data_IF_216407711984
#
_entry.id   IF_216407711984
#
_cell.length_a   1.000
_cell.length_b   1.000
_cell.length_c   1.000
_cell.angle_alpha   90.00
_cell.angle_beta   90.00
_cell.angle_gamma   90.00
#
_symmetry.space_group_name_H-M   'P 1'
#
loop_
_entity.id
_entity.type
_entity.pdbx_description
1 polymer ?
#
# COMPACT_ATOMS: atom_id res chain seq x y z
N UNK A 1 3.85 9.48 -14.54
CA UNK A 1 3.29 8.07 -14.11
C UNK A 1 2.20 9.67 -13.70
N UNK A 2 2.52 10.77 -12.79
CA UNK A 2 1.24 11.51 -12.38
C UNK A 2 -0.16 11.74 -13.40
N UNK A 3 0.80 12.36 -14.95
CA UNK A 3 -0.11 12.57 -15.69
C UNK A 3 -0.76 11.77 -16.42
N UNK A 4 -0.13 10.05 -16.39
CA UNK A 4 -0.75 8.95 -16.66
C UNK A 4 -1.98 8.77 -16.15
N UNK A 5 -1.53 8.98 -15.07
CA UNK A 5 -3.08 8.52 -13.84
C UNK A 5 -4.44 9.78 -14.45
N UNK A 6 -3.50 10.39 -14.10
CA UNK A 6 -4.68 11.84 -14.04
C UNK A 6 -5.44 11.90 -15.62
N UNK A 7 -4.80 11.50 -16.85
CA UNK A 7 -5.63 11.33 -18.33
C UNK A 7 -6.62 10.12 -18.63
N UNK A 8 -6.36 9.36 -17.66
CA UNK A 8 -6.97 8.10 -17.26
C UNK A 8 -7.87 8.38 -16.77
N UNK A 9 -8.22 8.67 -15.37
CA UNK A 9 -9.41 9.15 -15.09
C UNK A 9 -10.06 10.14 -15.45
N UNK A 10 -9.59 11.57 -16.28
CA UNK A 10 -10.52 11.99 -17.09
C UNK A 10 -10.95 11.26 -18.03
N UNK A 11 -10.62 10.82 -18.95
CA UNK A 11 -11.17 9.75 -20.16
C UNK A 11 -12.45 8.57 -19.36
N UNK A 12 -12.05 7.96 -18.06
CA UNK A 12 -13.35 7.43 -17.76
C UNK A 12 -14.30 8.19 -16.92
N UNK A 13 -13.75 9.11 -16.71
CA UNK A 13 -14.89 10.31 -15.69
C UNK A 13 -15.49 10.90 -16.64
N UNK A 14 -15.17 11.97 -17.79
CA UNK A 14 -15.26 12.74 -18.30
C UNK A 14 -15.41 14.02 -17.68
N UNK A 15 -14.63 14.29 -16.18
CA UNK A 15 -14.46 14.84 -15.59
C UNK A 15 -13.21 16.25 -15.71
N UNK A 16 -13.14 17.07 -14.91
CA UNK A 16 -12.06 17.99 -15.47
C UNK A 16 -10.68 17.80 -14.63
N UNK A 17 -9.76 17.97 -15.16
CA UNK A 17 -8.64 17.06 -14.61
C UNK A 17 -7.87 17.73 -13.34
N UNK A 18 -8.31 19.26 -12.75
CA UNK A 18 -8.42 19.69 -11.86
C UNK A 18 -9.22 19.43 -10.83
N UNK A 19 -10.40 18.41 -11.22
CA UNK A 19 -11.02 17.83 -10.00
C UNK A 19 -10.28 16.47 -9.90
N UNK A 20 -9.50 15.85 -10.35
CA UNK A 20 -8.83 14.42 -10.06
C UNK A 20 -7.61 14.68 -9.10
N UNK A 21 -8.29 14.14 -8.22
CA UNK A 21 -7.14 13.63 -6.30
C UNK A 21 -6.50 12.29 -6.92
N UNK A 22 -5.23 12.26 -6.28
CA UNK A 22 -4.69 11.27 -6.21
C UNK A 22 -4.16 11.12 -4.71
N UNK A 23 -4.08 9.45 -4.66
CA UNK A 23 -2.87 8.78 -3.59
C UNK A 23 -1.62 8.42 -3.99
N UNK A 24 -1.17 8.68 -3.42
CA UNK A 24 0.48 8.31 -3.25
C UNK A 24 0.76 7.05 -2.43
N UNK A 25 0.68 5.79 -2.92
CA UNK A 25 1.23 4.53 -1.72
C UNK A 25 2.29 4.15 -2.11
N UNK A 26 3.12 4.55 -1.09
CA UNK A 26 4.87 3.89 -1.33
C UNK A 26 4.50 2.11 -1.06
N UNK A 27 5.63 2.04 -1.68
CA UNK A 27 6.06 0.25 -1.12
C UNK A 27 6.76 0.36 0.24
N UNK A 28 7.47 -0.67 0.47
CA UNK A 28 8.03 -1.17 1.16
C UNK A 28 9.26 -1.92 1.31
N UNK A 29 10.04 -1.74 1.71
CA UNK A 29 11.41 -2.78 2.18
C UNK A 29 11.15 -2.98 3.36
N UNK A 30 11.78 -4.27 4.04
CA UNK A 30 12.15 -4.69 5.00
C UNK A 30 13.42 -5.15 5.55
N UNK A 31 14.80 -4.62 5.55
CA UNK A 31 15.97 -4.51 5.85
C UNK A 31 16.60 -5.86 6.94
N UNK A 32 15.77 -5.48 8.41
CA UNK A 32 15.94 -6.56 9.16
C UNK A 32 14.27 -7.05 9.93
N UNK A 33 14.28 -7.98 10.09
CA UNK A 33 13.22 -8.76 10.59
C UNK A 33 12.02 -9.43 9.64
N UNK A 34 12.48 -9.48 8.44
CA UNK A 34 11.47 -10.46 7.99
C UNK A 34 11.39 -11.78 8.22
N UNK A 35 9.62 -12.03 8.15
CA UNK A 35 9.24 -12.93 8.94
C UNK A 35 9.50 -13.23 10.38
N UNK A 36 9.32 -12.35 11.42
CA UNK A 36 9.63 -12.02 12.50
C UNK A 36 8.26 -10.88 13.33
N UNK A 37 7.23 -10.97 12.44
CA UNK A 37 6.22 -9.53 12.74
C UNK A 37 5.06 -10.50 12.92
N UNK A 38 4.82 -12.10 12.50
CA UNK A 38 3.57 -12.56 13.07
C UNK A 38 3.88 -12.86 14.56
N UNK A 39 5.36 -12.93 14.86
CA UNK A 39 6.08 -13.61 16.04
C UNK A 39 5.63 -12.01 17.23
N UNK A 40 5.50 -11.47 16.76
CA UNK A 40 5.20 -10.27 17.58
C UNK A 40 7.36 -9.62 17.45
N UNK A 41 7.74 -9.90 16.85
CA UNK A 41 9.42 -9.38 17.05
C UNK A 41 9.36 -7.89 16.64
N UNK A 42 10.76 -7.56 16.98
CA UNK A 42 11.05 -5.93 15.97
C UNK A 42 11.49 -6.12 14.86
N UNK A 43 10.64 -5.40 14.20
CA UNK A 43 11.49 -5.28 12.79
C UNK A 43 11.86 -3.80 12.25
N UNK A 44 12.05 -3.81 11.16
CA UNK A 44 12.90 -2.52 10.41
C UNK A 44 12.10 -2.84 9.01
N UNK A 45 11.48 -1.25 9.45
CA UNK A 45 11.05 -1.01 7.91
C UNK A 45 11.22 0.22 7.17
N UNK A 46 10.86 0.65 6.02
CA UNK A 46 11.02 2.00 5.34
C UNK A 46 10.38 1.79 3.87
N UNK A 47 9.51 2.50 3.24
CA UNK A 47 8.94 3.38 2.39
C UNK A 47 10.32 3.49 1.14
N UNK A 48 10.07 2.81 -0.26
CA UNK A 48 10.95 3.31 -1.38
C UNK A 48 10.20 4.38 -2.09
N UNK A 49 10.75 4.95 -3.04
CA UNK A 49 10.66 6.04 -4.13
C UNK A 49 9.64 5.32 -5.22
N UNK A 50 8.98 3.89 -5.29
CA UNK A 50 8.17 3.24 -5.94
C UNK A 50 6.97 3.33 -5.16
N UNK A 51 5.75 2.66 -5.82
CA UNK A 51 4.48 2.00 -5.04
C UNK A 51 3.15 2.18 -6.46
N UNK A 52 1.97 2.38 -5.79
CA UNK A 52 1.15 2.75 -6.37
C UNK A 52 0.40 3.92 -6.35
N UNK A 53 -0.07 4.41 -7.43
CA UNK A 53 -1.15 5.84 -7.71
C UNK A 53 -2.26 4.97 -8.06
N UNK A 54 -3.47 6.01 -7.57
CA UNK A 54 -4.47 6.10 -7.57
C UNK A 54 -5.34 7.45 -7.60
N UNK A 55 -5.45 7.47 -9.01
CA UNK A 55 -6.28 8.71 -9.56
C UNK A 55 -7.65 8.46 -9.44
N UNK A 56 -8.31 9.46 -9.23
CA UNK A 56 -10.09 9.50 -8.82
C UNK A 56 -10.77 11.15 -8.80
N UNK A 57 -11.85 10.83 -9.05
CA UNK A 57 -13.16 11.73 -9.11
C UNK A 57 -14.00 11.10 -8.03
N UNK A 58 -14.65 11.80 -7.05
CA UNK A 58 -16.09 11.56 -6.48
C UNK A 58 -17.38 11.15 -7.53
N UNK A 59 -17.76 9.87 -7.41
CA UNK A 59 -18.87 9.49 -7.90
C UNK A 59 -19.85 10.30 -7.57
N UNK A 60 -21.36 10.52 -8.50
CA UNK A 60 -22.83 11.34 -7.87
C UNK A 60 -23.17 10.71 -7.37
N UNK A 61 -22.85 9.45 -7.26
CA UNK A 61 -23.38 8.32 -6.03
C UNK A 61 -22.76 7.15 -5.57
N UNK A 62 -23.29 6.22 -5.25
CA UNK A 62 -22.26 4.87 -4.57
C UNK A 62 -21.88 4.36 -5.54
N UNK A 63 -21.89 4.37 -7.00
CA UNK A 63 -20.76 3.64 -7.57
C UNK A 63 -19.24 3.77 -7.55
N UNK A 64 -18.67 2.72 -7.50
CA UNK A 64 -17.00 2.66 -7.73
C UNK A 64 -17.03 1.93 -9.27
N UNK A 65 -16.45 3.24 -10.15
CA UNK A 65 -16.13 2.63 -11.51
C UNK A 65 -14.54 2.35 -11.49
N UNK A 66 -13.76 1.60 -11.41
CA UNK A 66 -12.12 0.99 -11.63
C UNK A 66 -11.79 0.57 -12.74
N UNK A 67 -10.54 0.90 -13.41
CA UNK A 67 -9.58 0.80 -14.05
C UNK A 67 -8.18 0.75 -13.60
N UNK A 68 -7.67 -0.52 -14.16
CA UNK A 68 -6.08 -0.96 -13.39
C UNK A 68 -5.21 -0.48 -15.17
N UNK A 69 -4.30 -0.17 -14.83
CA UNK A 69 -2.98 0.10 -15.35
C UNK A 69 -2.18 -1.55 -15.90
N UNK A 70 -2.31 -2.48 -14.61
CA UNK A 70 -1.47 -3.62 -15.27
C UNK A 70 -2.85 -4.81 -15.61
N UNK A 71 -3.99 -4.56 -15.70
CA UNK A 71 -5.25 -5.34 -16.13
C UNK A 71 -6.06 -4.95 -16.59
N UNK A 72 -6.34 -5.74 -17.55
CA UNK A 72 -7.91 -5.14 -18.88
C UNK A 72 -9.01 -5.21 -17.78
N UNK A 73 -9.84 -4.45 -18.30
CA UNK A 73 -11.32 -4.33 -17.90
C UNK A 73 -11.32 -3.28 -17.27
N UNK A 74 -12.63 -2.97 -16.97
CA UNK A 74 -13.32 -2.17 -15.92
C UNK A 74 -14.70 -2.72 -15.17
N UNK A 75 -14.07 -2.56 -13.58
CA UNK A 75 -15.00 -3.11 -12.80
C UNK A 75 -15.94 -1.87 -12.31
N UNK A 76 -17.26 -2.27 -12.10
CA UNK A 76 -18.03 -1.09 -11.50
C UNK A 76 -18.59 -2.53 -10.12
N UNK A 77 -19.53 -1.62 -8.83
CA UNK A 77 -20.03 -2.01 -7.40
C UNK A 77 -20.23 -1.05 -7.37
N UNK A 78 -21.40 -0.76 -5.89
CA UNK A 78 -21.64 -0.05 -5.44
C UNK A 78 -21.25 0.48 -4.05
N UNK A 79 -20.52 1.03 -3.27
CA UNK A 79 -20.38 1.03 -1.63
C UNK A 79 -21.44 1.07 -0.79
N UNK A 80 -22.92 1.06 -1.21
CA UNK A 80 -24.37 0.92 -0.42
C UNK A 80 -24.68 -0.42 -0.47
N UNK A 81 -23.91 -1.49 -1.63
CA UNK A 81 -24.33 -2.98 -1.52
C UNK A 81 -23.12 -3.48 -0.07
N UNK A 82 -23.95 -4.72 0.63
CA UNK A 82 -23.26 -5.35 1.46
C UNK A 82 -22.59 -6.06 1.49
N UNK A 83 -21.24 -5.94 1.39
CA UNK A 83 -19.88 -6.69 0.66
C UNK A 83 -19.82 -8.18 1.87
N UNK A 84 -19.38 -9.04 1.22
CA UNK A 84 -19.51 -10.17 1.81
C UNK A 84 -17.94 -10.78 1.74
N UNK A 85 -17.07 -11.30 2.54
CA UNK A 85 -15.99 -11.91 2.37
C UNK A 85 -15.85 -13.26 1.13
N UNK A 86 -14.83 -13.21 0.75
CA UNK A 86 -14.42 -13.77 -0.63
C UNK A 86 -14.45 -15.28 0.30
N UNK A 87 -15.30 -16.30 -0.56
CA UNK A 87 -15.59 -17.97 -0.08
C UNK A 87 -14.00 -18.50 -0.58
N UNK A 88 -13.59 -18.47 -1.65
CA UNK A 88 -12.72 -19.16 -2.25
C UNK A 88 -11.55 -17.98 -2.83
N UNK A 89 -10.09 -18.39 -1.94
CA UNK A 89 -9.19 -17.69 -2.18
C UNK A 89 -8.47 -17.32 -3.71
N UNK A 90 -8.95 -18.67 -4.56
CA UNK A 90 -8.25 -18.50 -6.25
C UNK A 90 -9.50 -17.30 -6.76
N UNK A 91 -10.24 -17.07 -5.94
CA UNK A 91 -11.39 -15.73 -6.82
C UNK A 91 -10.33 -14.36 -6.52
N UNK A 92 -9.68 -14.74 -6.01
CA UNK A 92 -8.48 -13.14 -4.91
C UNK A 92 -8.19 -12.61 -6.87
N UNK A 93 -8.84 -11.40 -7.24
CA UNK A 93 -8.79 -10.56 -8.17
C UNK A 93 -8.33 -9.47 -8.13
N UNK A 94 -7.70 -8.51 -8.92
CA UNK A 94 -7.12 -6.79 -8.03
C UNK A 94 -8.38 -6.14 -7.66
N UNK A 95 -9.49 -6.09 -8.23
CA UNK A 95 -10.62 -6.04 -7.79
C UNK A 95 -11.32 -5.89 -5.90
N UNK A 96 -10.89 -6.96 -6.11
CA UNK A 96 -11.04 -7.74 -4.23
C UNK A 96 -10.64 -6.85 -3.50
N UNK A 97 -9.50 -6.14 -3.47
CA UNK A 97 -9.24 -4.86 -2.80
C UNK A 97 -9.98 -3.55 -2.34
N UNK A 98 -10.71 -3.08 -3.53
CA UNK A 98 -11.30 -2.31 -3.46
C UNK A 98 -12.39 -2.57 -2.86
N UNK A 99 -13.47 -3.64 -3.41
CA UNK A 99 -14.40 -4.10 -2.26
C UNK A 99 -14.15 -4.59 -0.84
N UNK A 100 -12.78 -4.74 -0.53
CA UNK A 100 -12.40 -5.11 0.67
C UNK A 100 -12.04 -3.75 1.72
N UNK A 101 -11.91 -3.37 0.64
CA UNK A 101 -11.67 -1.48 1.55
C UNK A 101 -13.31 -1.46 1.64
N UNK A 102 -14.20 -1.32 1.24
CA UNK A 102 -15.53 -1.28 1.33
C UNK A 102 -16.41 -1.93 2.49
N UNK A 103 -15.67 -3.26 2.65
CA UNK A 103 -15.79 -4.26 3.60
C UNK A 103 -15.73 -3.60 4.72
N UNK A 104 -14.48 -3.53 5.01
CA UNK A 104 -13.85 -3.06 6.41
C UNK A 104 -14.41 -1.74 6.87
N UNK A 105 -14.57 -0.66 5.74
CA UNK A 105 -15.12 0.66 6.43
C UNK A 105 -16.62 0.03 7.02
N UNK A 106 -17.30 -0.83 5.99
CA UNK A 106 -19.00 -0.85 6.46
C UNK A 106 -18.45 -1.93 7.80
N UNK A 107 -17.92 -2.85 7.73
CA UNK A 107 -17.82 -3.67 9.23
C UNK A 107 -17.50 -2.73 10.57
N UNK A 108 -16.21 -1.54 10.53
CA UNK A 108 -16.62 -0.96 11.12
C UNK A 108 -17.10 0.27 11.41
N UNK A 109 -18.18 0.44 11.05
CA UNK A 109 -20.08 0.85 11.34
C UNK A 109 -19.92 2.60 10.33
N UNK A 110 -19.09 2.72 9.38
CA UNK A 110 -19.14 3.82 8.27
C UNK A 110 -20.51 3.61 7.47
N UNK A 111 -20.72 4.43 7.34
CA UNK A 111 -21.70 5.06 6.13
C UNK A 111 -21.51 5.43 5.37
N UNK A 112 -21.12 4.45 4.05
CA UNK A 112 -20.73 5.07 2.82
C UNK A 112 -21.65 5.21 1.58
N UNK A 113 -21.57 6.82 1.06
CA UNK A 113 -22.66 7.51 0.08
C UNK A 113 -22.15 7.17 -1.06
N UNK A 114 -20.32 7.83 -1.40
CA UNK A 114 -20.36 8.31 -2.29
C UNK A 114 -18.93 7.20 -2.78
N UNK A 115 -19.55 6.80 -3.82
CA UNK A 115 -18.13 5.95 -4.52
C UNK A 115 -16.84 6.66 -5.28
N UNK A 116 -16.32 5.95 -6.10
CA UNK A 116 -14.78 6.81 -6.75
C UNK A 116 -15.25 6.22 -8.29
N UNK A 117 -15.00 7.37 -9.23
CA UNK A 117 -14.04 7.21 -10.27
C UNK A 117 -12.89 6.73 -10.57
N UNK A 118 -12.14 5.87 -10.94
CA UNK A 118 -10.79 6.16 -10.49
C UNK A 118 -9.86 4.99 -11.53
N UNK A 119 -8.82 5.31 -11.66
CA UNK A 119 -7.56 4.38 -12.46
C UNK A 119 -6.54 4.43 -11.37
N UNK A 120 -5.89 2.96 -10.94
CA UNK A 120 -5.22 2.61 -10.15
C UNK A 120 -3.74 2.09 -10.89
N UNK A 121 -2.52 2.75 -10.64
CA UNK A 121 -1.77 1.79 -11.31
C UNK A 121 -0.15 2.07 -10.67
N UNK A 122 0.27 0.43 -10.55
CA UNK A 122 1.89 0.17 -9.95
C UNK A 122 3.08 0.34 -11.13
N UNK A 123 3.69 -0.30 -10.44
CA UNK A 123 5.12 -0.04 -11.05
C UNK A 123 5.02 -1.22 -11.81
N UNK A 124 5.19 -1.61 -13.27
CA UNK A 124 5.50 -2.31 -14.07
C UNK A 124 6.56 -3.19 -13.50
N UNK A 125 6.08 -4.58 -13.66
CA UNK A 125 7.20 -6.17 -13.32
C UNK A 125 8.15 -5.69 -11.86
N UNK A 126 6.51 -5.14 -10.98
CA UNK A 126 6.65 -5.24 -9.87
C UNK A 126 6.03 -5.75 -8.96
N UNK A 127 4.97 -6.30 -9.73
CA UNK A 127 3.85 -6.48 -9.32
C UNK A 127 3.51 -7.81 -8.31
N UNK A 128 4.46 -8.87 -8.33
CA UNK A 128 4.81 -9.91 -7.59
C UNK A 128 6.09 -9.53 -6.91
N UNK A 129 6.65 -9.16 -6.85
CA UNK A 129 8.11 -9.16 -6.05
C UNK A 129 8.48 -8.82 -4.70
N UNK A 130 7.25 -8.93 -3.78
CA UNK A 130 7.04 -9.07 -2.27
C UNK A 130 7.46 -7.87 -1.77
N UNK A 131 7.20 -6.48 -2.67
CA UNK A 131 7.37 -5.34 -1.87
C UNK A 131 6.19 -4.70 -1.34
N UNK A 132 4.69 -5.60 -0.75
CA UNK A 132 3.85 -5.28 -0.19
C UNK A 132 2.84 -4.69 -1.29
N UNK A 133 2.76 -5.20 -2.46
CA UNK A 133 2.07 -4.19 -3.47
C UNK A 133 0.70 -4.39 -2.95
N UNK A 134 -0.08 -5.23 -2.43
CA UNK A 134 -1.58 -5.96 -1.54
C UNK A 134 -1.44 -5.01 -0.50
N UNK A 135 -0.96 -4.42 0.66
CA UNK A 135 -1.19 -3.15 1.28
C UNK A 135 -1.27 -1.56 0.70
N UNK A 136 -0.25 -1.64 -0.49
CA UNK A 136 -0.60 -0.13 -1.06
C UNK A 136 -1.60 -0.26 -1.65
N UNK A 137 -2.31 -1.43 -2.29
CA UNK A 137 -3.22 -1.15 -2.80
C UNK A 137 -4.89 -0.98 -2.16
N UNK A 138 -4.96 -1.42 -0.84
CA UNK A 138 -5.47 -1.40 0.01
C UNK A 138 -5.51 -0.20 0.75
N UNK A 139 -5.03 0.53 1.19
CA UNK A 139 -4.22 1.56 1.42
C UNK A 139 -4.82 3.04 0.87
N UNK A 140 -4.67 2.42 -0.74
CA UNK A 140 -4.61 3.65 -1.82
C UNK A 140 -6.46 3.50 -1.68
N UNK A 141 -7.24 2.82 -1.70
CA UNK A 141 -8.66 2.56 -2.10
C UNK A 141 -9.39 2.95 -0.33
N UNK A 142 -8.70 2.95 0.63
CA UNK A 142 -9.28 3.46 2.02
C UNK A 142 -9.04 5.08 2.14
N UNK A 143 -8.03 5.47 1.77
CA UNK A 143 -7.81 6.98 1.53
C UNK A 143 -8.72 7.48 0.75
N UNK A 144 -8.61 6.61 -0.24
CA UNK A 144 -9.76 7.65 -1.30
C UNK A 144 -10.69 7.60 -1.24
N UNK A 145 -11.87 6.08 -0.32
CA UNK A 145 -12.85 6.78 -0.08
C UNK A 145 -13.08 7.08 1.03
N UNK A 146 -12.36 7.25 1.91
CA UNK A 146 -12.54 8.16 3.29
C UNK A 146 -12.84 9.71 2.66
N UNK A 147 -11.79 9.91 1.61
CA UNK A 147 -11.83 11.48 1.13
C UNK A 147 -12.95 11.47 0.37
N UNK A 148 -13.63 10.65 -0.15
CA UNK A 148 -14.90 11.17 -0.96
C UNK A 148 -16.10 11.17 0.24
N UNK A 149 -15.94 10.34 0.97
CA UNK A 149 -17.14 10.63 2.16
C UNK A 149 -16.66 11.30 3.58
N UNK A 150 -15.70 12.11 3.39
CA UNK A 150 -15.43 12.39 4.80
C UNK A 150 -15.40 12.24 5.76
N UNK A 151 -14.56 11.08 5.90
CA UNK A 151 -14.28 10.58 6.88
C UNK A 151 -12.69 10.36 7.22
N UNK A 152 -12.59 10.87 8.54
CA UNK A 152 -11.44 11.58 9.66
C UNK A 152 -10.80 10.35 10.32
N UNK A 153 -10.18 9.65 9.57
CA UNK A 153 -9.44 8.25 10.30
C UNK A 153 -7.72 8.47 10.57
N UNK A 154 -7.60 7.92 11.82
CA UNK A 154 -6.29 8.01 11.70
C UNK A 154 -5.35 6.92 10.95
N UNK A 155 -4.22 6.83 11.28
CA UNK A 155 -2.99 6.41 10.40
C UNK A 155 -3.46 4.65 11.11
N UNK A 156 -3.56 4.39 12.29
CA UNK A 156 -3.62 3.54 13.22
C UNK A 156 -4.94 2.74 12.73
N UNK A 157 -6.06 3.55 12.79
CA UNK A 157 -7.40 2.83 12.06
C UNK A 157 -7.09 2.62 10.54
N UNK A 158 -6.59 3.41 9.70
CA UNK A 158 -6.47 2.86 8.63
C UNK A 158 -5.39 1.34 8.51
N UNK A 159 -4.54 0.72 9.46
CA UNK A 159 -3.33 0.18 9.47
C UNK A 159 -4.30 -1.71 9.73
N UNK A 160 -5.34 -1.37 10.86
CA UNK A 160 -6.26 -2.24 11.13
C UNK A 160 -7.69 -2.51 10.25
N UNK A 161 -7.55 -1.27 9.54
CA UNK A 161 -8.47 -1.53 8.27
C UNK A 161 -8.06 -2.44 6.93
N UNK A 162 -7.01 -2.21 7.07
CA UNK A 162 -6.39 -3.22 5.77
C UNK A 162 -5.61 -4.30 6.03
N UNK A 163 -5.15 -4.39 7.34
CA UNK A 163 -5.48 -5.98 8.16
C UNK A 163 -7.16 -6.35 8.08
N UNK A 164 -8.26 -5.71 8.15
CA UNK A 164 -9.42 -6.57 7.72
C UNK A 164 -9.60 -6.71 6.23
N UNK A 165 -9.12 -5.91 5.78
CA UNK A 165 -9.16 -6.24 3.92
C UNK A 165 -8.76 -7.44 4.27
N UNK A 166 -7.14 -7.90 4.39
CA UNK A 166 -6.21 -9.12 3.91
C UNK A 166 -7.15 -10.24 5.33
N UNK A 167 -7.31 -10.30 6.28
CA UNK A 167 -7.82 -11.09 7.12
C UNK A 167 -9.24 -11.80 6.84
N UNK A 168 -9.91 -10.26 7.12
CA UNK A 168 -11.51 -10.90 7.18
C UNK A 168 -12.80 -10.74 5.96
N UNK A 169 -11.61 -10.46 4.86
CA UNK A 169 -12.32 -9.88 3.72
C UNK A 169 -11.86 -10.66 2.56
N UNK A 170 -10.28 -11.26 2.52
CA UNK A 170 -9.57 -11.60 1.55
C UNK A 170 -9.55 -12.92 1.82
N UNK A 171 -9.46 -13.40 3.68
CA UNK A 171 -9.13 -14.44 3.98
C UNK A 171 -7.91 -14.85 4.15
N UNK A 172 -6.82 -14.00 3.96
CA UNK A 172 -5.09 -14.02 3.91
C UNK A 172 -4.43 -13.84 5.12
N UNK A 173 -3.51 -13.97 5.69
CA UNK A 173 -2.68 -14.16 6.92
C UNK A 173 -1.79 -13.44 6.87
N UNK A 174 -1.80 -12.02 6.96
CA UNK A 174 -1.13 -10.87 6.95
C UNK A 174 -0.93 -10.38 8.21
N UNK A 175 -0.10 -9.86 8.47
CA UNK A 175 0.33 -9.30 9.80
C UNK A 175 0.15 -7.45 9.64
N UNK A 176 0.65 -6.31 10.24
CA UNK A 176 0.37 -4.86 10.47
C UNK A 176 1.46 -4.32 9.75
N UNK A 177 2.78 -4.90 9.47
CA UNK A 177 4.35 -4.63 9.21
C UNK A 177 4.23 -3.68 8.01
N UNK A 178 3.34 -4.24 6.94
CA UNK A 178 3.64 -3.64 5.52
C UNK A 178 2.28 -2.07 6.18
N UNK A 179 1.00 -2.12 6.24
CA UNK A 179 -0.05 -1.32 6.16
C UNK A 179 1.10 -0.16 6.99
N UNK A 180 1.51 -0.42 8.47
CA UNK A 180 1.98 0.48 9.02
C UNK A 180 3.36 0.83 8.29
N UNK A 181 3.96 -0.05 7.95
CA UNK A 181 5.25 0.98 7.12
C UNK A 181 5.24 1.74 6.38
N UNK A 182 4.02 1.71 5.25
CA UNK A 182 3.12 2.13 4.24
C UNK A 182 2.87 3.79 4.84
N UNK A 183 2.15 3.65 6.26
CA UNK A 183 1.48 5.01 6.74
C UNK A 183 2.46 5.51 7.66
N UNK A 184 3.28 5.23 8.36
CA UNK A 184 3.60 5.53 9.40
C UNK A 184 5.22 5.53 9.24
N UNK A 185 5.73 5.48 7.93
CA UNK A 185 7.48 5.71 7.56
C UNK A 185 7.64 6.89 7.21
N UNK A 186 9.11 8.02 7.97
CA UNK A 186 9.17 9.35 7.62
C UNK A 186 10.55 8.97 6.39
N UNK A 187 10.45 10.15 5.70
CA UNK A 187 11.28 10.06 4.22
C UNK A 187 12.41 10.26 5.14
N UNK A 188 13.59 9.54 4.62
CA UNK A 188 14.96 9.56 5.10
C UNK A 188 15.18 9.04 6.91
N UNK A 189 13.91 8.26 7.24
CA UNK A 189 14.66 7.32 8.16
C UNK A 189 14.26 6.08 8.00
N UNK A 190 14.73 5.35 9.15
CA UNK A 190 14.42 3.84 9.27
C UNK A 190 13.84 3.82 10.45
N UNK A 191 12.43 3.12 9.75
CA UNK A 191 11.35 2.83 10.84
C UNK A 191 11.52 1.56 11.67
N UNK A 192 11.76 1.93 13.17
CA UNK A 192 11.94 0.53 13.69
C UNK A 192 9.84 0.05 14.60
N UNK A 193 9.73 -1.14 14.56
CA UNK A 193 8.36 -1.07 15.00
C UNK A 193 8.69 -2.56 15.77
N UNK A 194 7.74 -2.19 17.14
CA UNK A 194 7.53 -3.20 18.03
C UNK A 194 6.04 -4.28 17.57
N UNK A 195 5.81 -5.16 16.92
CA UNK A 195 4.69 -5.10 16.42
C UNK A 195 4.23 -5.89 17.43
N UNK A 196 3.97 -6.34 18.80
CA UNK A 196 3.35 -6.34 19.84
C UNK A 196 2.84 -5.73 20.44
N UNK A 197 3.60 -4.27 20.57
CA UNK A 197 2.58 -3.32 20.98
C UNK A 197 2.93 -2.30 20.61
N UNK A 198 2.76 -2.26 18.92
CA UNK A 198 2.35 -1.45 17.80
C UNK A 198 3.14 0.00 17.95
N UNK A 199 4.44 -0.26 18.61
CA UNK A 199 5.00 1.06 19.06
C UNK A 199 6.16 1.31 17.81
N UNK A 200 6.24 2.79 17.48
CA UNK A 200 7.31 2.87 16.46
C UNK A 200 8.18 4.17 17.23
N UNK A 201 9.64 4.05 16.31
CA UNK A 201 10.34 5.07 16.67
C UNK A 201 11.26 4.91 15.35
N UNK A 202 11.95 6.17 15.49
CA UNK A 202 12.72 6.83 14.07
C UNK A 202 14.30 6.99 14.85
N UNK A 203 15.00 5.91 15.14
CA UNK A 203 16.51 5.99 15.56
C UNK A 203 17.47 6.84 15.00
N UNK A 204 17.15 6.74 14.26
CA UNK A 204 18.58 7.47 12.65
C UNK A 204 17.60 7.58 11.17
N UNK A 205 18.62 8.64 10.87
CA UNK A 205 17.85 8.95 9.23
C UNK A 205 18.89 7.89 8.36
N UNK A 206 18.77 7.53 7.18
CA UNK A 206 19.88 6.69 6.44
C UNK A 206 18.93 7.54 4.83
N UNK A 207 20.54 7.34 4.70
CA UNK A 207 20.07 7.69 2.87
C UNK A 207 20.24 5.76 1.96
N UNK A 208 19.47 5.73 0.80
CA UNK A 208 19.24 4.28 0.40
C UNK A 208 19.78 5.16 -1.11
N UNK A 209 20.44 4.09 -1.59
CA UNK A 209 20.96 3.78 -3.27
C UNK A 209 20.00 2.41 -3.59
N UNK A 210 19.19 2.27 -4.13
CA UNK A 210 18.36 1.19 -4.79
C UNK A 210 19.29 1.09 -6.16
N UNK A 211 20.03 0.28 -6.33
CA UNK A 211 20.52 -0.22 -7.59
C UNK A 211 19.51 -1.20 -8.22
N UNK A 212 19.48 -1.33 -9.89
CA UNK A 212 18.50 -2.65 -10.19
C UNK A 212 20.09 -2.77 -11.18
N UNK A 213 20.12 -3.95 -11.19
CA UNK A 213 21.12 -5.17 -11.64
C UNK A 213 19.79 -5.52 -12.95
N UNK A 214 20.38 -5.61 -14.18
CA UNK A 214 19.70 -6.13 -14.81
C UNK A 214 19.22 -7.44 -14.77
N UNK A 215 18.11 -7.71 -15.11
CA UNK A 215 16.75 -8.76 -14.87
C UNK A 215 16.12 -9.22 -13.43
N UNK A 216 15.09 -8.74 -13.32
CA UNK A 216 14.21 -9.51 -12.04
C UNK A 216 14.34 -9.71 -10.60
N UNK A 217 15.75 -8.53 -10.40
CA UNK A 217 15.97 -8.54 -9.09
C UNK A 217 16.31 -7.08 -8.71
N UNK A 218 15.61 -6.64 -7.75
CA UNK A 218 15.89 -5.11 -6.94
C UNK A 218 17.03 -6.11 -6.02
N UNK A 219 17.86 -5.19 -6.18
CA UNK A 219 18.97 -4.77 -5.23
C UNK A 219 18.76 -3.55 -4.22
N UNK A 220 18.46 -3.88 -3.15
CA UNK A 220 18.59 -2.38 -2.23
C UNK A 220 20.01 -2.31 -1.75
N UNK A 221 20.51 -1.59 -1.86
CA UNK A 221 21.83 -0.98 -0.86
C UNK A 221 21.35 0.16 0.15
N UNK A 222 21.84 -0.16 1.65
CA UNK A 222 21.21 0.36 2.27
C UNK A 222 22.38 1.28 2.94
N UNK A 223 22.65 2.38 3.66
CA UNK A 223 23.67 3.23 3.92
C UNK A 223 23.06 3.75 5.32
N UNK A 224 23.61 3.32 6.26
CA UNK A 224 22.80 4.42 7.93
C UNK A 224 23.86 4.97 7.83
N UNK A 225 24.27 6.20 7.82
CA UNK A 225 25.52 7.23 8.26
C UNK A 225 24.54 7.37 9.55
N UNK A 226 25.49 6.64 10.66
CA UNK A 226 25.56 6.75 11.53
C UNK A 226 26.55 7.73 12.37
N UNK A 227 25.81 9.11 12.81
CA UNK A 227 26.83 10.14 13.44
C UNK A 227 26.94 9.60 15.23
N UNK A 228 27.98 8.34 15.04
CA UNK A 228 27.78 8.29 16.38
C UNK A 228 29.53 9.10 16.56
N UNK A 229 29.25 9.88 17.68
CA UNK A 229 30.70 10.21 18.13
C UNK A 229 32.12 9.63 18.40
N UNK A 230 33.08 10.06 17.66
CA UNK A 230 34.01 9.39 17.42
C UNK A 230 34.89 8.84 16.07
N UNK A 231 35.64 9.11 15.82
CA UNK A 231 36.37 9.65 14.34
C UNK A 231 36.46 8.17 13.72
N UNK A 232 35.88 7.17 13.36
CA UNK A 232 35.82 6.24 12.97
C UNK A 232 34.52 5.60 11.67
N UNK A 233 34.53 5.74 10.61
CA UNK A 233 33.21 5.22 9.91
C UNK A 233 33.05 4.37 9.42
N UNK A 234 32.09 3.47 10.05
CA UNK A 234 31.97 2.29 10.05
C UNK A 234 31.05 1.82 9.27
N UNK A 235 30.81 1.38 7.69
CA UNK A 235 30.23 1.27 7.25
C UNK A 235 29.12 -0.41 7.35
N UNK A 236 27.95 -0.24 7.65
CA UNK A 236 27.44 -1.51 7.34
C UNK A 236 26.89 -1.73 6.38
N UNK A 237 26.91 -2.33 5.10
CA UNK A 237 26.11 -2.56 4.69
C UNK A 237 25.72 -4.06 4.68
N UNK A 238 24.02 -3.83 4.69
CA UNK A 238 23.06 -4.87 4.66
C UNK A 238 22.45 -5.08 3.25
N UNK A 239 22.51 -5.70 2.67
CA UNK A 239 22.38 -6.46 1.07
C UNK A 239 21.01 -7.18 1.70
N UNK A 240 19.62 -6.43 1.22
CA UNK A 240 18.39 -7.19 1.15
C UNK A 240 18.16 -8.29 -0.43
N UNK A 241 19.05 -9.49 -0.28
CA UNK A 241 17.93 -10.02 -1.48
C UNK A 241 16.63 -10.24 -1.83
N UNK A 242 15.90 -9.81 -2.30
CA UNK A 242 14.51 -10.17 -3.11
C UNK A 242 14.64 -11.36 -3.77
N UNK A 243 14.75 -12.77 -3.36
CA UNK A 243 14.06 -13.39 -4.75
C UNK A 243 12.56 -13.25 -4.93
N UNK A 244 11.93 -13.46 -6.45
CA UNK A 244 10.70 -13.50 -6.63
C UNK A 244 10.45 -14.34 -6.17
N UNK A 245 9.04 -15.08 -5.49
CA UNK A 245 8.44 -16.01 -4.75
C UNK A 245 8.32 -16.76 -6.57
N UNK A 246 8.77 -18.18 -6.98
CA UNK A 246 8.55 -19.15 -7.88
C UNK A 246 6.78 -19.13 -7.41
N UNK A 247 6.20 -18.94 -8.72
CA UNK A 247 4.83 -19.46 -9.11
C UNK A 247 5.15 -20.75 -9.22
N UNK A 248 4.46 -21.88 -8.51
CA UNK A 248 4.28 -22.91 -8.40
C UNK A 248 3.08 -23.23 -9.23
#
# INVERSE_FOLDING_TARGET
QLDIVRKNVVEISGRDAREVRVVACPYRICPLGAHIDHQGGIVTAMTINYGVLLGFVPSDDAEVVLQSGQFKGITRFRVDDLQKPIENRGNITWESYARGAVYALQNSGYDLRKGIIGYISGVNGLDSSGLSSSAAVGIAYLLALENVNDLVLSPVDNIQLDKSIENRYLGLENGILDPSAILLSRYGYLTFMDCKVCNITYPSRVGIICESSSAKRLHVLFYVRQALKMHQYSVKLIQVYMRPKSVY
#
